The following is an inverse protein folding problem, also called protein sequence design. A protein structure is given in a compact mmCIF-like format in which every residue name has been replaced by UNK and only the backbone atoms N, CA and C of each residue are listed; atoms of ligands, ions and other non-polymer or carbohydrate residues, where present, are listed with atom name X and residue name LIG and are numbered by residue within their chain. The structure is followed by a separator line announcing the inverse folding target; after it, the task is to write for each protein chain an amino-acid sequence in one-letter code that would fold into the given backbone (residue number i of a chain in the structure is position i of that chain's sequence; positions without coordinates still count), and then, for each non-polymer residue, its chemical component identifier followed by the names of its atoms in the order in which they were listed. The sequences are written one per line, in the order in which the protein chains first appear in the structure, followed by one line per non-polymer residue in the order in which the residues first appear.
data_IF_292607554154
#
_entry.id   IF_292607554154
#
_cell.length_a   1.000
_cell.length_b   1.000
_cell.length_c   1.000
_cell.angle_alpha   90.00
_cell.angle_beta   90.00
_cell.angle_gamma   90.00
#
_symmetry.space_group_name_H-M   'P 1'
#
loop_
_entity.id
_entity.type
_entity.pdbx_description
1 polymer ?
#
# COMPACT_ATOMS: atom_id res chain seq x y z
N UNK A 1 -10.85 15.44 -35.32
CA UNK A 1 -11.74 14.15 -35.53
C UNK A 1 -10.74 12.89 -35.49
N UNK A 2 -9.84 12.74 -36.61
CA UNK A 2 -9.22 11.29 -36.86
C UNK A 2 -8.26 11.20 -35.95
N UNK A 3 -7.30 11.96 -35.11
CA UNK A 3 -6.07 11.87 -33.57
C UNK A 3 -7.37 11.84 -32.74
N UNK A 4 -8.29 12.00 -32.66
CA UNK A 4 -9.28 11.55 -31.28
C UNK A 4 -9.65 10.17 -31.35
N UNK A 5 -9.78 9.92 -32.44
CA UNK A 5 -10.57 8.26 -32.88
C UNK A 5 -8.65 7.24 -32.64
N UNK A 6 -8.15 7.50 -33.27
CA UNK A 6 -6.69 7.56 -32.77
C UNK A 6 -5.97 7.00 -31.36
N UNK A 7 -6.68 8.14 -30.70
CA UNK A 7 -6.19 8.27 -29.15
C UNK A 7 -7.07 7.38 -28.77
N UNK A 8 -8.30 7.04 -28.64
CA UNK A 8 -9.27 6.11 -27.87
C UNK A 8 -9.02 4.73 -28.71
N UNK A 9 -8.81 4.50 -29.88
CA UNK A 9 -8.56 3.29 -30.02
C UNK A 9 -6.85 2.20 -29.27
N UNK A 10 -5.84 3.45 -29.45
CA UNK A 10 -5.18 3.19 -28.53
C UNK A 10 -5.32 2.78 -27.20
N UNK A 11 -5.95 4.07 -26.51
CA UNK A 11 -6.27 3.43 -25.00
C UNK A 11 -6.58 2.18 -24.89
N UNK A 12 -8.04 1.73 -25.98
CA UNK A 12 -8.89 0.84 -25.90
C UNK A 12 -7.73 -0.38 -26.09
N UNK A 13 -7.02 -0.85 -26.57
CA UNK A 13 -6.27 -1.49 -27.07
C UNK A 13 -5.30 -1.63 -25.78
N UNK A 14 -4.91 -0.46 -24.75
CA UNK A 14 -3.77 -0.65 -23.58
C UNK A 14 -5.10 -1.28 -22.66
N UNK A 15 -5.99 -1.06 -22.67
CA UNK A 15 -7.07 -1.52 -21.81
C UNK A 15 -7.14 -3.22 -22.20
N UNK A 16 -7.91 -3.46 -23.17
CA UNK A 16 -8.19 -4.83 -23.53
C UNK A 16 -6.65 -5.72 -23.14
N UNK A 17 -5.41 -4.69 -23.15
CA UNK A 17 -4.39 -5.87 -22.05
C UNK A 17 -4.22 -5.53 -21.48
N UNK A 18 -5.22 -5.58 -20.40
CA UNK A 18 -4.99 -5.11 -18.79
C UNK A 18 -3.72 -4.17 -18.22
N UNK A 19 -3.09 -2.89 -19.92
CA UNK A 19 -2.50 -1.76 -19.63
C UNK A 19 -2.75 -0.95 -18.89
N UNK A 20 -3.49 -0.96 -17.93
CA UNK A 20 -4.35 0.14 -17.63
C UNK A 20 -3.71 1.66 -17.23
N UNK A 21 -2.21 1.77 -16.74
CA UNK A 21 -1.56 2.79 -16.85
C UNK A 21 -1.00 3.80 -18.22
N UNK A 22 -0.66 2.32 -18.75
CA UNK A 22 -0.37 3.20 -20.05
C UNK A 22 -2.06 4.01 -20.86
N UNK A 23 -3.14 2.90 -20.52
CA UNK A 23 -4.57 3.91 -21.30
C UNK A 23 -4.63 4.91 -20.46
N UNK A 24 -4.21 5.19 -18.94
CA UNK A 24 -4.69 6.50 -18.10
C UNK A 24 -3.07 7.52 -18.62
N UNK A 25 -2.47 7.45 -19.22
CA UNK A 25 -1.20 8.51 -19.99
C UNK A 25 -1.95 8.79 -21.45
N UNK A 26 -2.50 7.93 -21.55
CA UNK A 26 -2.91 8.06 -23.13
C UNK A 26 -3.84 9.08 -23.52
N UNK A 27 -4.78 9.41 -22.47
CA UNK A 27 -6.27 10.30 -22.64
C UNK A 27 -5.47 11.69 -22.56
N UNK A 28 -4.91 11.86 -21.17
CA UNK A 28 -4.37 13.39 -20.89
C UNK A 28 -3.56 13.79 -21.81
N UNK A 29 -2.45 12.91 -22.45
CA UNK A 29 -1.93 13.46 -23.67
C UNK A 29 -2.70 13.90 -25.26
N UNK A 30 -3.36 13.16 -25.22
CA UNK A 30 -4.57 13.45 -26.47
C UNK A 30 -5.00 14.37 -26.08
N UNK A 31 -5.19 15.31 -24.86
CA UNK A 31 -6.47 16.06 -24.49
C UNK A 31 -5.66 17.50 -24.54
N UNK A 32 -4.40 17.57 -24.34
CA UNK A 32 -3.29 18.63 -24.17
C UNK A 32 -3.64 19.06 -25.96
N UNK A 33 -3.86 18.48 -26.40
CA UNK A 33 -3.69 18.68 -28.27
C UNK A 33 -4.72 18.94 -28.83
N UNK A 34 -6.53 18.17 -28.37
CA UNK A 34 -7.40 18.57 -28.61
C UNK A 34 -8.36 18.61 -27.65
N UNK A 35 -9.86 19.04 -27.94
CA UNK A 35 -10.78 19.00 -26.49
C UNK A 35 -11.78 17.94 -27.25
N UNK A 36 -12.17 17.18 -26.53
CA UNK A 36 -13.19 15.70 -26.67
C UNK A 36 -13.59 15.28 -25.24
N UNK A 37 -15.02 14.92 -25.82
CA UNK A 37 -16.38 14.65 -24.57
C UNK A 37 -15.81 13.49 -24.68
N UNK A 38 -15.65 12.53 -25.95
CA UNK A 38 -15.21 11.44 -25.48
C UNK A 38 -14.04 10.65 -24.45
N UNK A 39 -12.72 11.47 -24.92
CA UNK A 39 -11.66 11.77 -24.50
C UNK A 39 -11.68 11.49 -22.77
N UNK A 40 -12.18 13.15 -22.60
CA UNK A 40 -12.77 13.24 -20.75
C UNK A 40 -13.44 12.01 -20.16
N UNK A 41 -14.27 10.64 -20.66
CA UNK A 41 -15.26 10.50 -20.22
C UNK A 41 -14.15 9.28 -20.29
N UNK A 42 -13.32 8.96 -20.94
CA UNK A 42 -12.48 7.89 -21.23
C UNK A 42 -11.39 7.98 -20.10
N UNK A 43 -10.87 9.07 -19.40
CA UNK A 43 -10.20 9.58 -18.33
C UNK A 43 -10.80 9.71 -17.00
N UNK A 44 -11.79 10.05 -16.99
CA UNK A 44 -12.93 9.66 -15.81
C UNK A 44 -12.76 8.30 -14.98
N UNK A 45 -13.25 7.35 -16.64
CA UNK A 45 -13.65 6.35 -16.46
C UNK A 45 -12.07 5.09 -16.15
N UNK A 46 -11.02 5.97 -16.56
CA UNK A 46 -9.57 4.87 -16.08
C UNK A 46 -8.98 5.60 -14.67
N UNK A 47 -9.77 6.95 -14.07
CA UNK A 47 -9.26 7.22 -12.51
C UNK A 47 -9.70 5.39 -11.68
N UNK A 48 -10.53 4.74 -11.55
CA UNK A 48 -10.70 3.81 -11.24
C UNK A 48 -9.29 2.87 -10.82
N UNK A 49 -8.37 3.36 -11.68
CA UNK A 49 -7.30 2.05 -12.05
C UNK A 49 -6.57 2.59 -11.18
N UNK A 50 -6.19 4.15 -10.72
CA UNK A 50 -5.10 5.03 -10.06
C UNK A 50 -4.65 4.15 -8.94
N UNK A 51 -3.37 4.24 -9.14
CA UNK A 51 -2.66 3.69 -7.92
C UNK A 51 -2.71 4.90 -6.62
N UNK A 52 -3.65 4.52 -5.68
CA UNK A 52 -4.08 5.80 -3.85
C UNK A 52 -2.91 5.19 -2.79
N UNK A 53 -2.42 5.71 -2.67
CA UNK A 53 -1.40 5.88 -0.91
C UNK A 53 -2.59 5.70 0.05
N UNK A 54 -1.90 4.16 0.53
CA UNK A 54 -2.88 3.96 1.78
C UNK A 54 -3.61 4.93 2.59
N UNK A 55 -1.77 6.00 2.83
CA UNK A 55 -1.94 6.57 4.28
C UNK A 55 -3.18 8.00 3.37
N UNK A 56 -3.45 8.20 2.11
CA UNK A 56 -4.42 8.85 1.74
C UNK A 56 -6.12 8.27 1.70
N UNK A 57 -6.02 7.01 2.27
CA UNK A 57 -7.32 7.01 2.72
C UNK A 57 -8.05 6.92 4.50
N UNK A 58 -9.08 6.90 4.53
CA UNK A 58 -9.48 7.37 5.94
C UNK A 58 -9.05 6.55 6.97
N UNK A 59 -8.93 6.75 7.94
CA UNK A 59 -8.13 6.06 8.77
C UNK A 59 -8.96 5.94 10.29
N UNK A 60 -9.47 4.56 10.20
CA UNK A 60 -10.85 4.34 10.90
C UNK A 60 -10.63 4.44 12.56
N UNK A 61 -9.09 3.63 12.68
CA UNK A 61 -8.74 3.17 13.66
C UNK A 61 -7.48 2.67 14.15
N UNK A 62 -6.57 3.02 14.68
CA UNK A 62 -4.91 2.44 15.29
C UNK A 62 -4.40 2.58 16.96
N UNK A 63 -3.48 1.38 16.81
CA UNK A 63 -2.89 1.28 18.01
C UNK A 63 -1.42 1.32 17.93
N UNK A 64 -0.53 2.55 18.34
CA UNK A 64 0.80 2.32 18.26
C UNK A 64 1.50 2.79 16.65
N UNK A 65 0.74 3.63 16.16
CA UNK A 65 0.73 4.03 14.39
C UNK A 65 1.65 5.35 14.65
N UNK A 66 2.70 5.59 14.10
CA UNK A 66 3.53 6.54 13.94
C UNK A 66 3.39 6.73 11.71
N UNK A 67 3.01 8.09 11.32
CA UNK A 67 3.16 8.44 10.85
C UNK A 67 4.21 9.56 9.81
N UNK A 68 5.27 9.31 8.83
CA UNK A 68 5.99 9.64 8.89
C UNK A 68 6.02 10.92 8.03
N UNK A 69 6.61 12.03 8.70
CA UNK A 69 6.06 13.47 7.68
C UNK A 69 6.63 13.33 6.48
N UNK A 70 6.06 14.21 5.56
CA UNK A 70 6.21 14.33 4.15
C UNK A 70 7.74 14.87 4.02
N UNK A 71 8.23 15.42 4.32
CA UNK A 71 9.05 16.35 4.36
C UNK A 71 10.44 15.17 5.07
N UNK A 72 10.17 13.95 5.17
CA UNK A 72 11.23 12.80 5.98
C UNK A 72 11.27 11.44 5.65
N UNK A 73 11.89 11.25 4.84
CA UNK A 73 12.40 9.67 4.00
C UNK A 73 12.73 9.20 5.51
N UNK A 74 11.98 7.95 5.57
CA UNK A 74 11.91 6.93 6.90
C UNK A 74 13.04 6.14 6.34
N UNK A 75 13.65 5.24 7.01
CA UNK A 75 14.06 3.71 6.38
C UNK A 75 13.71 2.55 7.28
N UNK A 76 14.41 1.31 6.45
CA UNK A 76 14.60 0.41 7.13
C UNK A 76 16.03 -0.25 7.50
N UNK A 77 16.15 -1.48 8.39
CA UNK A 77 17.07 -1.97 9.20
C UNK A 77 18.52 -2.10 7.42
N UNK A 78 18.13 -2.03 6.22
CA UNK A 78 18.74 -2.21 5.36
C UNK A 78 19.31 -0.49 4.40
N UNK A 79 18.78 -0.31 4.93
CA UNK A 79 18.86 1.89 4.65
C UNK A 79 17.86 2.25 3.13
N UNK A 80 16.69 1.30 2.58
CA UNK A 80 16.12 1.51 2.02
C UNK A 80 14.90 2.58 2.87
N UNK A 81 14.69 3.62 1.85
CA UNK A 81 14.03 4.94 2.03
C UNK A 81 12.54 5.20 1.88
N UNK A 82 11.32 5.58 1.98
CA UNK A 82 9.91 5.48 1.46
C UNK A 82 9.20 6.78 1.12
N UNK A 83 8.99 7.12 0.36
CA UNK A 83 7.94 8.56 0.17
C UNK A 83 7.01 8.48 1.33
N UNK A 84 6.34 7.60 0.89
CA UNK A 84 5.07 7.27 1.99
C UNK A 84 5.48 6.08 3.41
N UNK A 85 5.15 6.61 4.44
CA UNK A 85 5.64 5.45 5.16
C UNK A 85 5.18 5.63 6.28
N UNK A 86 4.79 4.66 7.29
CA UNK A 86 3.98 4.64 8.62
C UNK A 86 4.71 3.61 9.42
N UNK A 87 5.30 3.52 10.90
CA UNK A 87 5.05 2.66 11.74
C UNK A 87 4.19 1.92 12.96
N UNK A 88 4.29 0.19 12.44
CA UNK A 88 3.49 0.08 13.41
C UNK A 88 4.34 -0.49 14.98
N UNK A 89 4.32 -0.20 15.97
CA UNK A 89 5.30 -0.06 17.17
C UNK A 89 4.55 -1.22 18.32
N UNK A 90 4.89 -2.56 18.76
CA UNK A 90 4.69 -3.50 19.42
C UNK A 90 6.04 -3.59 20.66
N UNK A 91 5.30 -3.29 21.63
CA UNK A 91 6.20 -3.16 22.99
C UNK A 91 6.39 -4.42 23.66
N UNK A 92 5.34 -5.55 23.75
CA UNK A 92 5.46 -6.59 24.56
C UNK A 92 5.33 -7.56 23.97
N UNK A 93 5.46 -8.98 24.30
CA UNK A 93 5.17 -10.25 23.90
C UNK A 93 3.44 -10.51 23.58
N UNK A 94 3.36 -10.48 22.27
CA UNK A 94 1.76 -11.29 22.04
C UNK A 94 0.82 -9.97 21.94
N UNK A 95 1.78 -8.59 22.66
CA UNK A 95 0.58 -7.23 22.27
C UNK A 95 0.48 -6.79 20.64
N UNK A 96 -0.32 -6.40 20.54
CA UNK A 96 -0.95 -6.51 18.37
C UNK A 96 -1.08 -4.75 18.36
N UNK A 97 -0.16 -4.24 17.78
CA UNK A 97 -0.15 -2.82 17.02
C UNK A 97 -1.13 -3.37 15.79
N UNK A 98 -1.68 -2.36 15.56
CA UNK A 98 -2.51 -2.24 14.16
C UNK A 98 -3.07 -0.84 13.72
N UNK A 99 -3.15 -0.72 12.73
CA UNK A 99 -3.73 0.25 11.69
C UNK A 99 -5.21 -0.47 10.84
N UNK A 100 -6.26 0.31 11.08
CA UNK A 100 -7.48 0.04 10.30
C UNK A 100 -7.54 1.13 9.16
N UNK A 101 -7.92 0.97 7.81
CA UNK A 101 -8.37 1.85 6.90
C UNK A 101 -9.35 1.69 5.99
N UNK A 102 -10.54 2.69 5.73
CA UNK A 102 -11.48 2.52 4.84
C UNK A 102 -11.18 2.70 3.12
N UNK A 103 -11.27 1.74 2.59
CA UNK A 103 -11.25 1.90 1.21
C UNK A 103 -12.54 1.24 0.33
N UNK A 104 -13.93 1.29 1.91
CA UNK A 104 -15.39 1.83 0.70
C UNK A 104 -15.41 0.53 -0.08
N UNK A 105 -15.07 -0.42 -0.19
CA UNK A 105 -15.17 -1.44 -1.05
C UNK A 105 -14.87 -1.12 -3.01
N UNK A 106 -14.03 -0.28 -3.04
CA UNK A 106 -13.27 0.41 -4.37
C UNK A 106 -12.36 -0.23 -4.90
N UNK A 107 -11.25 -0.42 -4.02
CA UNK A 107 -10.33 -1.43 -4.63
C UNK A 107 -10.08 -2.96 -4.30
N UNK A 108 -9.65 -3.64 -5.72
CA UNK A 108 -8.89 -5.06 -5.24
C UNK A 108 -7.85 -5.30 -5.02
N UNK A 109 -6.65 -4.74 -5.15
CA UNK A 109 -5.28 -5.16 -4.31
C UNK A 109 -4.79 -4.18 -3.35
N UNK A 110 -3.80 -4.81 -2.82
CA UNK A 110 -2.95 -3.82 -1.69
C UNK A 110 -1.42 -4.69 -2.04
N UNK A 111 -0.92 -3.19 -2.17
CA UNK A 111 0.52 -3.88 -2.57
C UNK A 111 1.47 -2.19 -1.48
N UNK A 112 3.01 -2.33 -1.52
CA UNK A 112 3.88 -2.21 -0.38
C UNK A 112 4.64 -2.78 -0.27
N UNK A 113 6.24 -2.64 0.76
CA UNK A 113 6.32 -3.34 1.47
C UNK A 113 6.74 -2.98 2.71
N UNK A 114 6.82 -4.04 3.18
CA UNK A 114 7.36 -4.09 5.08
C UNK A 114 8.62 -4.27 5.34
N UNK A 115 9.13 -3.76 6.42
CA UNK A 115 10.51 -4.38 7.06
C UNK A 115 10.65 -4.16 8.31
N UNK A 116 11.55 -4.43 9.28
CA UNK A 116 11.78 -4.09 10.53
C UNK A 116 12.48 -2.37 9.96
N UNK A 117 12.17 -1.42 10.94
CA UNK A 117 12.59 -0.17 11.12
C UNK A 117 13.45 0.02 11.31
N UNK A 118 14.69 0.92 11.05
CA UNK A 118 15.75 1.22 11.34
C UNK A 118 16.20 1.84 12.94
N UNK A 119 14.92 1.95 13.35
CA UNK A 119 14.76 2.44 14.66
C UNK A 119 14.36 1.29 15.39
N UNK A 120 14.07 0.29 15.27
CA UNK A 120 14.10 -1.02 15.95
C UNK A 120 14.99 -1.15 17.08
N UNK A 121 14.78 -1.45 18.26
CA UNK A 121 15.35 -1.74 19.50
C UNK A 121 16.60 -3.49 19.16
N UNK A 122 17.75 -3.41 20.07
CA UNK A 122 18.70 -4.17 19.94
C UNK A 122 17.98 -5.61 20.42
N UNK A 123 18.12 -6.58 19.72
CA UNK A 123 18.00 -7.97 20.68
C UNK A 123 17.07 -8.63 19.65
N UNK A 124 17.71 -10.26 19.28
CA UNK A 124 16.50 -11.09 18.74
C UNK A 124 14.99 -10.85 18.84
N UNK A 125 14.75 -9.84 18.65
CA UNK A 125 13.07 -9.91 18.04
C UNK A 125 12.74 -10.43 17.05
N UNK A 126 11.37 -11.34 17.25
CA UNK A 126 10.74 -11.74 16.44
C UNK A 126 9.17 -11.13 16.07
N UNK A 127 8.58 -10.84 15.03
CA UNK A 127 7.66 -10.68 15.05
C UNK A 127 6.52 -11.02 13.66
N UNK A 128 5.78 -10.89 13.66
CA UNK A 128 4.85 -11.38 12.81
C UNK A 128 3.45 -10.32 12.41
N UNK A 129 3.87 -9.94 10.40
CA UNK A 129 2.69 -8.77 9.93
C UNK A 129 1.34 -9.92 9.68
N UNK A 130 0.05 -9.48 10.16
CA UNK A 130 -0.90 -9.97 9.00
C UNK A 130 -1.99 -8.84 8.58
N UNK A 131 -2.74 -9.63 7.76
CA UNK A 131 -3.24 -8.17 7.03
C UNK A 131 -4.64 -9.39 6.43
N UNK A 132 -5.84 -8.43 7.08
CA UNK A 132 -7.05 -8.16 6.88
C UNK A 132 -7.94 -7.89 6.35
N UNK A 133 -8.68 -8.20 5.40
CA UNK A 133 -10.11 -7.92 4.76
C UNK A 133 -11.28 -8.20 5.10
N UNK A 134 -12.37 -6.94 5.51
CA UNK A 134 -13.12 -7.19 6.20
C UNK A 134 -13.15 -8.44 7.12
N UNK A 135 -12.68 -8.51 7.80
CA UNK A 135 -12.48 -9.32 9.01
C UNK A 135 -11.45 -10.58 8.48
N UNK A 136 -11.42 -10.58 7.57
CA UNK A 136 -10.93 -12.08 6.86
C UNK A 136 -9.76 -12.48 6.93
N UNK A 137 -8.31 -13.02 7.54
CA UNK A 137 -7.56 -12.89 7.19
C UNK A 137 -6.92 -13.42 5.51
N UNK A 138 -6.00 -12.45 4.87
CA UNK A 138 -6.08 -12.29 3.59
C UNK A 138 -4.08 -12.89 3.46
N UNK A 139 -3.57 -12.05 4.47
CA UNK A 139 -2.06 -12.57 4.33
C UNK A 139 -1.37 -12.93 5.76
N UNK A 140 -0.11 -13.50 6.28
CA UNK A 140 0.13 -13.94 7.33
C UNK A 140 1.91 -13.95 7.26
N UNK A 141 2.42 -13.21 7.08
CA UNK A 141 4.03 -13.26 7.18
C UNK A 141 4.71 -14.33 7.93
N UNK A 142 5.73 -14.84 7.16
CA UNK A 142 6.02 -16.15 8.37
C UNK A 142 6.89 -14.95 9.87
N UNK A 143 7.26 -15.70 10.51
CA UNK A 143 8.07 -15.11 11.80
C UNK A 143 9.93 -14.47 10.84
N UNK A 144 9.76 -13.39 11.57
CA UNK A 144 10.83 -12.10 10.83
C UNK A 144 11.08 -11.78 11.88
N UNK A 145 12.75 -11.04 12.14
CA UNK A 145 13.45 -10.70 12.82
C UNK A 145 14.14 -9.27 12.11
N UNK A 146 14.65 -8.14 13.51
CA UNK A 146 15.48 -7.40 13.17
C UNK A 146 16.27 -7.33 11.22
N UNK A 147 16.67 -8.02 11.32
CA UNK A 147 17.79 -8.98 10.02
C UNK A 147 17.01 -9.38 8.79
N UNK A 148 16.07 -9.84 8.49
CA UNK A 148 15.02 -10.58 7.45
C UNK A 148 14.99 -9.41 6.77
N UNK A 149 14.59 -9.48 5.74
CA UNK A 149 14.98 -8.59 4.21
C UNK A 149 13.48 -8.34 3.67
N UNK A 150 13.43 -6.86 3.94
CA UNK A 150 12.37 -6.30 3.33
C UNK A 150 11.46 -7.45 2.37
N UNK A 151 9.83 -7.13 2.47
CA UNK A 151 8.70 -8.40 2.29
C UNK A 151 7.95 -7.47 1.50
N UNK A 152 7.96 -7.46 0.05
CA UNK A 152 6.87 -6.62 -0.68
C UNK A 152 5.62 -7.35 -0.90
N UNK A 153 4.33 -6.60 -0.47
CA UNK A 153 3.09 -7.56 -0.61
C UNK A 153 2.33 -7.17 -1.84
N UNK A 154 1.76 -8.43 -2.66
CA UNK A 154 0.66 -7.89 -3.48
C UNK A 154 -0.31 -8.66 -3.27
N UNK A 155 -1.40 -8.31 -2.38
CA UNK A 155 -2.24 -9.33 -1.99
C UNK A 155 -3.65 -8.69 -2.76
N UNK A 156 -4.89 -9.78 -3.20
CA UNK A 156 -5.91 -9.48 -3.54
C UNK A 156 -6.98 -9.03 -2.22
N UNK A 157 -7.55 -7.80 -1.82
CA UNK A 157 -8.37 -7.57 -1.05
C UNK A 157 -9.76 -7.59 -1.61
N UNK A 158 -10.43 -8.40 -3.05
CA UNK A 158 -11.52 -8.61 -3.01
C UNK A 158 -12.46 -7.71 -2.87
N UNK A 159 -11.83 -6.24 -2.92
CA UNK A 159 -13.36 -5.02 -2.76
C UNK A 159 -13.70 -5.16 -1.25
N UNK A 160 -12.80 -5.42 -0.15
CA UNK A 160 -13.47 -5.19 1.03
C UNK A 160 -13.29 -4.09 1.75
N UNK A 161 -14.29 -3.13 2.34
CA UNK A 161 -14.47 -1.98 2.78
C UNK A 161 -13.57 -2.09 3.75
N UNK A 162 -12.90 -2.69 4.31
CA UNK A 162 -11.68 -1.95 5.81
C UNK A 162 -10.30 -3.04 5.23
N UNK A 163 -9.61 -2.53 5.42
CA UNK A 163 -7.87 -3.15 5.37
C UNK A 163 -7.68 -3.04 6.83
N UNK A 164 -7.36 -4.08 7.65
CA UNK A 164 -6.75 -3.86 8.81
C UNK A 164 -4.94 -4.69 9.18
N UNK A 165 -4.25 -3.90 9.25
CA UNK A 165 -2.90 -4.17 8.96
C UNK A 165 -2.38 -4.56 10.63
N UNK A 166 -1.97 -5.32 11.17
CA UNK A 166 -1.24 -6.17 11.88
C UNK A 166 0.34 -6.27 12.24
N UNK A 167 0.86 -5.83 13.22
CA UNK A 167 2.09 -6.11 14.19
C UNK A 167 2.09 -6.93 15.08
N UNK A 168 2.71 -7.94 15.41
CA UNK A 168 2.43 -8.40 16.68
C UNK A 168 3.96 -9.01 16.95
N UNK A 169 4.35 -9.10 18.66
CA UNK A 169 5.82 -9.51 18.93
C UNK A 169 5.50 -10.75 19.32
N UNK A 170 6.54 -12.07 19.00
CA UNK A 170 6.20 -12.98 19.34
C UNK A 170 7.11 -13.70 20.25
N UNK A 171 8.83 -13.05 20.39
CA UNK A 171 9.37 -13.25 21.73
C UNK A 171 9.28 -12.96 22.96
N UNK A 172 10.03 -13.61 23.78
CA UNK A 172 9.66 -13.36 25.17
C UNK A 172 10.45 -12.56 25.95
N UNK A 173 11.64 -11.73 25.07
CA UNK A 173 12.70 -10.92 25.81
C UNK A 173 12.39 -9.65 26.49
N UNK A 174 12.68 -9.16 26.72
CA UNK A 174 13.09 -7.97 28.04
C UNK A 174 12.13 -6.98 27.04
N UNK A 175 11.52 -5.78 27.87
CA UNK A 175 10.72 -4.71 27.55
C UNK A 175 11.54 -3.82 26.62
N UNK A 176 12.36 -3.86 26.63
CA UNK A 176 13.73 -2.61 25.72
C UNK A 176 13.51 -2.85 24.34
N UNK A 177 13.04 -1.24 23.99
CA UNK A 177 12.69 -1.50 22.95
C UNK A 177 11.90 -1.81 21.79
N UNK A 178 10.87 -2.89 21.83
CA UNK A 178 9.87 -3.39 21.11
C UNK A 178 10.19 -3.84 19.88
N UNK A 179 9.10 -4.16 19.30
CA UNK A 179 9.40 -4.44 17.82
C UNK A 179 8.69 -3.06 16.85
N UNK A 180 9.28 -2.17 16.20
CA UNK A 180 8.99 -1.38 15.15
C UNK A 180 9.18 -2.22 13.93
N UNK A 181 7.80 -2.24 13.08
CA UNK A 181 7.90 -2.59 11.58
C UNK A 181 7.44 -1.29 10.63
N UNK A 182 8.31 -0.54 9.69
CA UNK A 182 7.87 0.08 8.88
C UNK A 182 7.35 -0.81 7.16
N UNK A 183 6.17 0.59 7.13
CA UNK A 183 5.45 0.07 5.94
C UNK A 183 5.81 1.20 4.96
N UNK A 184 6.29 0.80 3.99
CA UNK A 184 6.48 1.89 2.82
C UNK A 184 5.78 1.92 1.73
N UNK A 185 5.34 2.99 1.35
CA UNK A 185 5.03 3.00 -0.22
C UNK A 185 3.68 1.90 -0.47
N UNK A 186 2.94 1.82 0.47
CA UNK A 186 1.77 1.18 0.77
C UNK A 186 0.43 1.88 0.02
N UNK A 187 -0.13 0.88 -1.24
CA UNK A 187 -1.08 1.46 -2.01
C UNK A 187 -2.19 0.36 -2.26
N UNK A 188 -3.34 0.90 -2.36
CA UNK A 188 -4.03 -0.08 -2.92
C UNK A 188 -4.46 0.60 -4.65
N UNK A 189 -4.99 -0.83 -5.18
CA UNK A 189 -5.51 -0.30 -6.60
C UNK A 189 -6.45 -1.59 -7.33
N UNK A 190 -6.94 -1.43 -8.71
CA UNK A 190 -7.52 -1.97 -9.03
C UNK A 190 -7.14 -2.98 -10.32
N UNK A 191 -5.59 -2.55 -10.57
CA UNK A 191 -4.58 -3.26 -11.67
C UNK A 191 -3.46 -4.62 -10.48
N UNK A 192 -3.59 -5.51 -11.33
CA UNK A 192 -2.67 -6.41 -10.68
C UNK A 192 -1.75 -6.22 -11.15
#
# INVERSE_FOLDING_TARGET
AQYVQYALAEAETAEAANEFSRAREITPDALNYTSSSALNEKMEEYKKYENISLLKLPLIDSDRMDISDEDKLEADTYGNTYESSFVLSSGSTGRISYAYFNTDGNYKFLRGTFAAYSEMGTGDRIYQVTVYADDQKVYTSPELKKVSQPTDLNIDIGYAKVIQIQVVRLDEGSNDGGVKVIFGNMEVSNEN
#
